data_IF_888805918732
#
_entry.id   IF_888805918732
#
_cell.length_a   1.000
_cell.length_b   1.000
_cell.length_c   1.000
_cell.angle_alpha   90.00
_cell.angle_beta   90.00
_cell.angle_gamma   90.00
#
_symmetry.space_group_name_H-M   'P 1'
#
loop_
_entity.id
_entity.type
_entity.pdbx_description
1 polymer ?
#
# COMPACT_ATOMS: atom_id res chain seq x y z
N UNK A 1 26.18 23.06 -15.86
CA UNK A 1 25.00 22.83 -16.25
C UNK A 1 25.56 20.50 -16.28
N UNK A 2 25.17 20.36 -15.02
CA UNK A 2 25.52 18.76 -14.17
C UNK A 2 24.11 17.63 -15.40
N UNK A 3 24.26 17.44 -16.21
CA UNK A 3 23.45 16.11 -16.90
C UNK A 3 23.08 14.77 -15.59
N UNK A 4 21.83 14.92 -15.16
CA UNK A 4 21.45 13.84 -14.64
C UNK A 4 21.10 12.63 -15.42
N UNK A 5 22.29 12.05 -14.94
CA UNK A 5 22.52 10.63 -15.91
C UNK A 5 21.23 9.69 -15.17
N UNK A 6 20.06 9.89 -16.07
CA UNK A 6 19.12 8.87 -16.05
C UNK A 6 19.73 7.23 -16.14
N UNK A 7 20.19 7.02 -15.04
CA UNK A 7 20.26 4.96 -15.04
C UNK A 7 18.88 4.21 -15.33
N UNK A 8 18.83 3.90 -16.87
CA UNK A 8 17.89 3.03 -17.67
C UNK A 8 17.39 1.85 -16.13
N UNK A 9 16.61 1.88 -16.27
CA UNK A 9 15.35 0.87 -15.55
C UNK A 9 15.92 -0.50 -16.22
N UNK A 10 16.77 -1.10 -14.91
CA UNK A 10 16.97 -2.20 -15.51
C UNK A 10 15.49 -2.89 -14.94
N UNK A 11 15.63 -4.19 -15.82
CA UNK A 11 14.03 -4.53 -16.09
C UNK A 11 14.06 -6.37 -14.73
N UNK A 12 14.27 -5.43 -14.13
CA UNK A 12 14.29 -6.56 -12.75
C UNK A 12 14.33 -5.90 -11.40
N UNK A 13 14.38 -6.32 -10.15
CA UNK A 13 14.26 -5.71 -8.73
C UNK A 13 15.91 -5.57 -8.61
N UNK A 14 15.82 -3.97 -8.48
CA UNK A 14 16.84 -3.71 -7.75
C UNK A 14 17.79 -4.62 -6.83
N UNK A 15 19.35 -5.24 -7.20
CA UNK A 15 20.38 -5.99 -6.25
C UNK A 15 20.22 -5.43 -5.25
N UNK A 16 20.37 -4.42 -5.19
CA UNK A 16 20.47 -3.76 -3.27
C UNK A 16 19.43 -4.00 -2.77
N UNK A 17 18.16 -3.30 -3.13
CA UNK A 17 17.34 -3.97 -2.61
C UNK A 17 17.43 -5.60 -2.50
N UNK A 18 17.30 -6.95 -3.49
CA UNK A 18 17.22 -7.60 -2.98
C UNK A 18 18.27 -8.23 -1.95
N UNK A 19 19.61 -7.83 -1.98
CA UNK A 19 20.52 -8.30 -0.88
C UNK A 19 19.68 -7.82 0.29
N UNK A 20 19.29 -6.66 0.34
CA UNK A 20 19.27 -6.35 1.99
C UNK A 20 17.88 -7.08 2.40
N UNK A 21 16.86 -7.77 1.32
CA UNK A 21 15.91 -8.64 2.22
C UNK A 21 16.59 -10.10 2.52
N UNK A 22 17.01 -10.39 1.27
CA UNK A 22 17.88 -11.47 1.37
C UNK A 22 18.91 -11.83 2.52
N UNK A 23 19.53 -11.09 3.56
CA UNK A 23 20.55 -10.93 4.27
C UNK A 23 19.53 -10.67 5.76
N UNK A 24 18.44 -10.22 6.04
CA UNK A 24 17.01 -9.94 6.70
C UNK A 24 16.86 -10.90 7.14
N UNK A 25 16.77 -12.24 5.87
CA UNK A 25 15.89 -13.18 6.11
C UNK A 25 16.78 -14.39 6.43
N UNK A 26 18.13 -14.70 6.42
CA UNK A 26 19.51 -15.11 6.76
C UNK A 26 19.98 -14.42 8.53
N UNK A 27 19.42 -13.13 8.53
CA UNK A 27 20.46 -12.55 9.92
C UNK A 27 19.30 -11.80 10.64
N UNK A 28 19.69 -11.25 11.60
CA UNK A 28 18.81 -10.44 12.37
C UNK A 28 19.10 -9.24 11.63
N UNK A 29 17.44 -8.37 11.33
CA UNK A 29 18.22 -6.95 10.73
C UNK A 29 18.90 -5.76 11.43
N UNK A 30 18.73 -5.73 12.36
CA UNK A 30 18.93 -5.06 13.51
C UNK A 30 20.99 -5.08 13.47
N UNK A 31 21.34 -6.50 12.89
CA UNK A 31 23.07 -6.65 12.98
C UNK A 31 23.73 -6.67 11.38
N UNK A 32 21.98 -6.36 10.61
CA UNK A 32 22.80 -6.34 9.08
C UNK A 32 23.25 -4.81 9.10
N UNK A 33 24.61 -4.56 8.57
CA UNK A 33 25.48 -3.25 8.30
C UNK A 33 25.25 -3.20 6.42
N UNK A 34 25.22 -1.75 6.03
CA UNK A 34 25.33 -0.88 4.69
C UNK A 34 26.58 -2.10 4.34
N UNK A 35 27.49 -1.81 4.62
CA UNK A 35 28.66 -2.80 4.18
C UNK A 35 28.12 -4.12 3.64
N UNK A 36 27.22 -4.85 4.33
CA UNK A 36 27.34 -6.41 4.13
C UNK A 36 25.94 -6.48 3.05
N UNK A 37 25.52 -5.37 2.78
CA UNK A 37 24.23 -5.36 1.99
C UNK A 37 25.41 -5.13 0.79
N UNK A 38 26.27 -4.52 0.62
CA UNK A 38 27.19 -3.94 -0.25
C UNK A 38 27.90 -5.02 -1.29
N UNK A 39 28.26 -5.76 -0.23
CA UNK A 39 28.81 -6.88 -0.15
C UNK A 39 28.73 -8.50 -1.10
N UNK A 40 26.78 -8.23 -0.25
CA UNK A 40 25.75 -9.46 -1.05
C UNK A 40 25.53 -8.49 -2.36
N UNK A 41 24.94 -7.28 -2.42
CA UNK A 41 24.91 -7.42 -4.08
C UNK A 41 25.69 -6.86 -4.78
N UNK A 42 27.38 -7.26 -4.24
CA UNK A 42 28.60 -6.61 -5.28
C UNK A 42 28.96 -5.30 -5.56
N UNK A 43 28.94 -4.31 -5.23
CA UNK A 43 28.36 -3.22 -5.87
C UNK A 43 29.35 -2.89 -4.29
N UNK A 44 29.87 -1.73 -4.37
CA UNK A 44 30.68 -0.79 -3.91
C UNK A 44 30.46 0.15 -2.12
N UNK A 45 30.95 0.40 -1.29
CA UNK A 45 30.45 0.95 -0.47
C UNK A 45 29.74 2.67 -0.99
N UNK A 46 30.25 2.89 -2.46
CA UNK A 46 30.16 4.37 -2.46
C UNK A 46 29.42 4.44 -3.45
N UNK A 47 28.90 2.98 -4.29
CA UNK A 47 27.97 2.95 -5.16
C UNK A 47 26.30 3.04 -4.34
N UNK A 48 26.83 2.15 -3.19
CA UNK A 48 25.53 2.05 -2.40
C UNK A 48 25.26 3.74 -1.78
N UNK A 49 25.99 4.07 -1.35
CA UNK A 49 25.78 5.02 -0.33
C UNK A 49 25.20 6.25 -1.49
N UNK A 50 25.55 6.30 -3.23
CA UNK A 50 25.10 7.31 -3.73
C UNK A 50 23.65 6.87 -4.75
N UNK A 51 23.36 5.40 -4.57
CA UNK A 51 21.97 4.74 -4.66
C UNK A 51 20.93 4.69 -3.05
N UNK A 52 21.25 4.42 -1.61
CA UNK A 52 20.69 4.68 -0.95
C UNK A 52 21.72 4.94 0.36
N UNK A 53 21.40 5.82 0.88
CA UNK A 53 22.46 6.68 2.01
C UNK A 53 21.72 6.01 3.48
N UNK A 54 20.79 4.87 3.49
CA UNK A 54 20.52 4.62 4.42
C UNK A 54 19.72 3.32 4.45
N UNK A 55 19.27 2.35 5.31
CA UNK A 55 18.47 1.11 5.64
C UNK A 55 17.42 1.70 5.61
N UNK A 56 16.93 2.39 5.89
CA UNK A 56 15.09 3.10 5.54
C UNK A 56 15.44 3.55 4.23
N UNK A 57 16.21 4.22 3.62
CA UNK A 57 16.34 4.49 2.03
C UNK A 57 15.76 3.24 1.65
N UNK A 58 16.64 2.21 1.44
CA UNK A 58 16.25 1.16 1.16
C UNK A 58 14.65 0.38 0.85
N UNK A 59 14.52 0.63 2.18
CA UNK A 59 13.02 0.10 2.67
C UNK A 59 11.76 1.08 2.05
N UNK A 60 12.59 2.09 2.09
CA UNK A 60 11.98 3.12 0.99
C UNK A 60 11.55 2.68 -0.52
N UNK A 61 12.75 2.84 -0.72
CA UNK A 61 12.91 2.41 -2.52
C UNK A 61 12.35 0.75 -2.37
N UNK A 62 12.43 -0.37 -1.52
CA UNK A 62 11.07 -1.33 -1.78
C UNK A 62 9.70 -1.13 -1.56
N UNK A 63 9.16 -0.10 -0.88
CA UNK A 63 7.84 -0.01 -1.06
C UNK A 63 7.58 1.18 -1.93
N UNK A 64 7.94 1.65 -2.29
CA UNK A 64 8.11 2.50 -3.43
C UNK A 64 7.69 1.45 -4.70
N UNK A 65 8.70 0.78 -4.88
CA UNK A 65 8.65 -0.56 -6.14
C UNK A 65 6.97 -1.33 -6.13
N UNK A 66 6.86 -1.71 -4.55
CA UNK A 66 5.71 -2.56 -5.00
C UNK A 66 4.29 -1.45 -4.88
N UNK A 67 4.23 -0.18 -4.60
CA UNK A 67 3.24 0.63 -4.77
C UNK A 67 3.61 1.16 -6.19
N UNK A 68 4.63 0.67 -6.91
CA UNK A 68 4.58 0.86 -8.30
C UNK A 68 3.70 -0.29 -9.40
N UNK A 69 4.21 -1.66 -8.78
CA UNK A 69 3.06 -2.39 -9.08
C UNK A 69 2.05 -3.04 -8.91
N UNK A 70 1.75 -2.18 -7.90
CA UNK A 70 -0.31 -2.20 -7.38
C UNK A 70 -0.61 -1.29 -8.59
N UNK A 71 -0.20 0.32 -8.55
CA UNK A 71 -0.53 0.95 -9.47
C UNK A 71 -0.07 0.86 -11.05
N UNK A 72 0.56 0.15 -11.83
CA UNK A 72 0.60 -0.23 -12.66
C UNK A 72 -0.27 -1.58 -13.24
N UNK A 73 -0.80 -2.12 -12.15
CA UNK A 73 -1.73 -3.13 -12.42
C UNK A 73 -3.11 -2.87 -11.81
N UNK A 74 -4.05 -1.25 -11.43
CA UNK A 74 -5.16 -0.69 -11.18
C UNK A 74 -5.63 -0.66 -12.49
N UNK A 75 -6.63 -1.37 -12.89
CA UNK A 75 -7.80 -0.90 -14.06
C UNK A 75 -8.43 0.14 -13.44
N UNK A 76 -9.15 0.58 -15.14
CA UNK A 76 -9.92 2.00 -14.35
C UNK A 76 -11.24 1.47 -13.61
N UNK A 77 -12.03 2.39 -13.23
CA UNK A 77 -12.84 1.75 -12.12
C UNK A 77 -14.09 1.59 -12.59
N UNK A 78 -14.45 0.19 -12.39
CA UNK A 78 -15.83 0.03 -12.82
C UNK A 78 -16.81 0.47 -11.83
N UNK A 79 -18.12 1.01 -12.72
CA UNK A 79 -19.18 1.50 -11.78
C UNK A 79 -19.90 0.12 -11.46
N UNK A 80 -19.80 -0.68 -12.06
CA UNK A 80 -20.80 -2.11 -11.40
C UNK A 80 -19.93 -2.99 -10.25
N UNK A 81 -18.88 -3.09 -10.55
CA UNK A 81 -17.40 -3.11 -9.23
C UNK A 81 -18.08 -2.26 -8.35
N UNK A 82 -17.74 -3.45 -7.03
CA UNK A 82 -17.68 -2.46 -5.92
C UNK A 82 -16.43 -2.03 -4.87
N UNK A 83 -16.20 -0.98 -4.44
CA UNK A 83 -15.42 -0.30 -3.74
C UNK A 83 -14.53 -1.33 -2.76
N UNK A 84 -15.26 -2.03 -2.03
CA UNK A 84 -14.18 -3.36 -1.43
C UNK A 84 -13.98 -4.29 -2.09
N UNK A 85 -14.36 -4.57 -3.36
CA UNK A 85 -13.69 -5.77 -4.09
C UNK A 85 -12.40 -5.10 -5.08
N UNK A 86 -12.65 -3.86 -5.57
CA UNK A 86 -11.54 -2.91 -6.13
C UNK A 86 -10.46 -2.97 -5.06
N UNK A 87 -10.63 -2.72 -4.08
CA UNK A 87 -9.63 -2.49 -2.78
C UNK A 87 -9.33 -4.17 -2.53
N UNK A 88 -10.28 -5.55 -2.42
CA UNK A 88 -9.62 -6.78 -2.23
C UNK A 88 -8.40 -6.83 -3.06
N UNK A 89 -8.66 -6.45 -4.38
CA UNK A 89 -7.95 -7.05 -5.27
C UNK A 89 -6.64 -5.98 -5.33
N UNK A 90 -6.67 -4.95 -5.08
CA UNK A 90 -5.26 -4.02 -5.06
C UNK A 90 -4.53 -4.44 -3.89
N UNK A 91 -4.91 -5.05 -2.73
CA UNK A 91 -4.41 -5.47 -1.63
C UNK A 91 -3.73 -6.89 -1.64
N UNK A 92 -4.30 -7.39 -2.45
CA UNK A 92 -4.25 -9.35 -3.13
C UNK A 92 -2.85 -8.79 -4.03
N UNK A 93 -2.86 -8.03 -4.84
CA UNK A 93 -1.72 -7.80 -6.09
C UNK A 93 -0.60 -7.03 -4.84
N UNK A 94 -0.64 -6.36 -4.24
CA UNK A 94 0.36 -6.30 -3.33
C UNK A 94 0.81 -7.32 -2.48
N UNK A 95 -0.14 -8.35 -2.11
CA UNK A 95 0.49 -9.34 -1.17
C UNK A 95 1.44 -10.38 -2.33
N UNK A 96 1.11 -10.43 -3.44
CA UNK A 96 1.63 -11.32 -4.16
C UNK A 96 2.82 -10.31 -4.77
N UNK A 97 3.22 -9.38 -5.08
CA UNK A 97 4.28 -8.41 -5.39
C UNK A 97 5.27 -8.47 -4.26
N UNK A 98 4.65 -8.77 -2.84
CA UNK A 98 5.72 -8.97 -1.74
C UNK A 98 6.44 -10.75 -1.21
N UNK A 99 5.68 -11.24 -2.20
CA UNK A 99 5.85 -12.50 -1.83
C UNK A 99 7.11 -13.33 -1.59
N UNK A 100 7.86 -12.54 -2.78
CA UNK A 100 9.05 -13.25 -3.12
C UNK A 100 10.48 -12.80 -1.86
N UNK A 101 10.15 -11.49 -1.21
CA UNK A 101 10.89 -10.99 -0.17
C UNK A 101 9.84 -11.05 1.33
N UNK A 102 8.82 -11.97 1.38
CA UNK A 102 7.81 -12.84 3.06
C UNK A 102 8.86 -12.57 3.93
N UNK A 103 9.86 -13.39 3.68
CA UNK A 103 11.01 -14.04 5.46
C UNK A 103 11.93 -12.82 5.91
N UNK A 104 12.02 -11.96 4.72
CA UNK A 104 12.72 -10.70 4.28
C UNK A 104 12.08 -9.82 5.43
N UNK A 105 10.88 -9.72 4.76
CA UNK A 105 10.08 -8.92 5.61
C UNK A 105 9.80 -9.20 6.68
N UNK A 106 9.27 -10.83 7.14
CA UNK A 106 8.90 -10.95 8.45
C UNK A 106 10.36 -11.12 9.28
N UNK A 107 10.81 -10.90 8.90
CA UNK A 107 12.73 -10.52 9.81
C UNK A 107 12.64 -9.09 10.51
N UNK A 108 12.69 -8.38 9.55
CA UNK A 108 12.54 -6.76 9.52
C UNK A 108 11.62 -6.35 10.67
N UNK A 109 10.39 -7.16 10.56
CA UNK A 109 9.20 -6.41 11.45
C UNK A 109 9.15 -7.62 12.75
N UNK A 110 9.95 -8.09 12.69
CA UNK A 110 10.25 -9.17 14.00
C UNK A 110 11.14 -8.05 14.94
N UNK A 111 12.46 -7.81 14.31
CA UNK A 111 13.65 -6.94 14.98
C UNK A 111 12.85 -5.47 15.22
N UNK A 112 11.79 -5.22 14.41
CA UNK A 112 11.53 -3.73 15.03
C UNK A 112 11.99 -2.10 14.00
N UNK A 113 11.17 -1.93 14.22
CA UNK A 113 12.11 -0.11 14.00
C UNK A 113 13.44 0.28 14.70
N UNK A 114 14.73 0.42 13.77
CA UNK A 114 15.68 1.09 14.89
C UNK A 114 15.89 2.10 15.51
N UNK A 115 14.49 2.61 16.21
CA UNK A 115 14.14 3.72 16.81
C UNK A 115 12.98 4.44 16.67
N UNK A 116 13.08 5.51 17.04
CA UNK A 116 10.99 6.09 17.15
C UNK A 116 11.25 7.01 15.89
N UNK A 117 11.88 7.29 15.25
CA UNK A 117 12.11 7.88 13.81
C UNK A 117 12.29 7.29 12.62
N UNK A 118 12.71 6.63 12.81
CA UNK A 118 12.64 5.05 11.82
C UNK A 118 11.16 4.01 11.89
N UNK A 119 10.72 4.22 13.11
CA UNK A 119 8.77 3.82 13.10
C UNK A 119 8.23 4.69 12.67
N UNK A 120 8.38 6.11 12.90
CA UNK A 120 7.48 7.22 12.40
C UNK A 120 7.62 7.53 10.93
N UNK A 121 8.95 7.18 10.15
CA UNK A 121 9.22 7.49 8.55
C UNK A 121 8.38 5.78 8.02
N UNK A 122 8.50 4.63 8.51
CA UNK A 122 7.91 3.33 8.07
C UNK A 122 6.13 4.37 8.36
N UNK A 123 5.61 4.15 9.48
CA UNK A 123 4.44 5.08 9.32
C UNK A 123 3.81 5.93 8.85
N UNK A 124 4.92 6.75 8.41
CA UNK A 124 4.16 7.71 7.54
C UNK A 124 4.23 7.41 5.93
N UNK A 125 5.22 6.82 5.59
CA UNK A 125 5.57 5.59 4.55
C UNK A 125 4.44 5.07 4.05
N UNK A 126 3.96 4.11 4.94
CA UNK A 126 2.33 3.23 4.80
C UNK A 126 1.37 3.93 4.40
N UNK A 127 1.21 5.11 5.33
CA UNK A 127 0.09 5.87 5.28
C UNK A 127 -0.10 6.37 3.84
N UNK A 128 1.44 6.79 3.60
CA UNK A 128 1.44 7.31 1.83
C UNK A 128 1.07 6.49 0.98
N UNK A 129 1.20 5.17 0.64
CA UNK A 129 1.33 3.63 0.45
C UNK A 129 -0.39 3.54 0.37
N UNK A 130 -0.88 3.63 1.43
CA UNK A 130 -2.35 3.29 1.59
C UNK A 130 -3.16 4.71 0.79
N UNK A 131 -3.11 6.12 1.10
CA UNK A 131 -3.56 7.00 0.10
C UNK A 131 -3.21 6.74 -1.39
N UNK A 132 -2.43 6.40 -1.44
CA UNK A 132 -2.21 5.92 -3.32
C UNK A 132 -3.17 4.39 -4.01
N UNK A 133 -3.64 3.69 -2.70
CA UNK A 133 -3.91 2.25 -2.93
C UNK A 133 -5.77 3.13 -3.06
N UNK A 134 -6.21 3.68 -1.90
CA UNK A 134 -7.46 4.50 -1.70
C UNK A 134 -7.58 4.98 -3.43
N UNK A 135 -6.91 6.06 -3.96
CA UNK A 135 -6.58 6.63 -5.18
C UNK A 135 -6.68 5.74 -6.20
N UNK A 136 -6.26 4.79 -6.50
CA UNK A 136 -6.43 3.65 -7.20
C UNK A 136 -7.61 3.05 -7.72
N UNK A 137 -8.36 3.31 -6.90
CA UNK A 137 -9.64 2.08 -6.75
C UNK A 137 -10.59 3.63 -6.86
N UNK A 138 -10.41 4.52 -7.28
CA UNK A 138 -11.41 5.96 -7.04
C UNK A 138 -11.79 6.18 -6.11
N UNK A 139 -11.49 5.99 -4.99
CA UNK A 139 -11.49 6.86 -3.73
C UNK A 139 -10.71 7.96 -3.17
N UNK A 140 -11.18 8.94 -3.27
CA UNK A 140 -10.50 9.95 -2.45
C UNK A 140 -9.73 10.07 -1.51
N UNK A 141 -8.31 9.90 -1.22
CA UNK A 141 -7.60 10.51 -0.24
C UNK A 141 -7.32 11.37 0.72
N UNK A 142 -8.17 12.75 0.09
CA UNK A 142 -7.78 13.84 0.33
C UNK A 142 -8.83 14.65 0.89
N UNK A 143 -8.06 15.64 2.41
CA UNK A 143 -9.38 15.81 3.64
C UNK A 143 -9.34 14.84 4.69
N UNK A 144 -9.95 15.42 5.44
CA UNK A 144 -10.63 15.05 7.34
C UNK A 144 -11.38 13.14 6.82
N UNK A 145 -11.50 13.34 5.48
CA UNK A 145 -12.45 11.97 5.39
C UNK A 145 -11.63 11.26 5.02
N UNK A 146 -10.73 11.55 3.61
CA UNK A 146 -9.46 10.96 3.41
C UNK A 146 -9.08 10.49 4.32
N UNK A 147 -7.98 10.92 4.75
CA UNK A 147 -7.04 10.64 5.95
C UNK A 147 -7.69 9.51 6.75
N UNK A 148 -9.17 9.55 7.40
CA UNK A 148 -10.04 8.32 7.95
C UNK A 148 -9.82 7.34 6.96
N UNK A 149 -10.59 7.53 6.36
CA UNK A 149 -9.77 6.56 5.33
C UNK A 149 -8.76 5.61 5.02
N UNK A 150 -7.63 6.61 4.54
CA UNK A 150 -6.32 5.42 4.66
C UNK A 150 -5.82 5.20 5.64
N UNK A 151 -6.37 5.70 7.38
CA UNK A 151 -5.65 5.26 8.46
C UNK A 151 -6.86 3.79 8.74
N UNK A 152 -8.03 3.48 8.02
CA UNK A 152 -8.64 2.28 8.75
C UNK A 152 -8.17 1.33 7.41
N UNK A 153 -7.73 1.51 6.36
CA UNK A 153 -6.98 0.87 4.91
C UNK A 153 -6.01 0.54 5.95
N UNK A 154 -5.22 1.55 6.61
CA UNK A 154 -3.91 0.96 7.27
C UNK A 154 -4.22 0.11 8.26
N UNK A 155 -4.89 0.19 8.87
CA UNK A 155 -5.54 -1.33 9.61
C UNK A 155 -5.52 -2.55 9.52
N UNK A 156 -6.48 -2.33 8.20
CA UNK A 156 -7.16 -3.72 7.51
C UNK A 156 -5.65 -3.86 6.83
N UNK A 157 -4.75 -3.56 6.49
CA UNK A 157 -3.57 -4.09 5.78
C UNK A 157 -2.40 -4.79 6.83
N UNK A 158 -2.49 -4.06 7.81
CA UNK A 158 -1.42 -4.71 8.73
C UNK A 158 -1.92 -5.74 9.46
N UNK A 159 -3.48 -5.56 9.74
CA UNK A 159 -4.31 -6.95 10.56
C UNK A 159 -4.04 -8.32 9.39
N UNK A 160 -4.43 -7.52 8.26
CA UNK A 160 -4.08 -8.45 7.13
C UNK A 160 -2.19 -9.38 6.98
N UNK A 161 -1.54 -8.21 6.80
CA UNK A 161 -0.16 -8.49 6.85
C UNK A 161 0.42 -9.82 8.22
N UNK A 162 -0.21 -9.73 9.29
CA UNK A 162 0.05 -10.87 9.98
C UNK A 162 -0.53 -12.04 10.05
N UNK A 163 -1.45 -12.36 9.20
CA UNK A 163 -1.75 -13.49 8.85
C UNK A 163 -1.00 -13.72 7.50
N UNK A 164 -1.10 -12.73 6.13
CA UNK A 164 -0.28 -13.42 5.38
C UNK A 164 1.24 -13.65 5.59
N UNK A 165 2.01 -13.44 6.76
CA UNK A 165 2.93 -13.52 7.32
C UNK A 165 3.35 -15.09 7.43
N UNK A 166 1.95 -16.03 7.89
CA UNK A 166 1.65 -16.94 8.41
C UNK A 166 1.20 -17.74 7.78
N UNK A 167 0.57 -17.49 6.76
CA UNK A 167 -0.01 -18.32 6.09
C UNK A 167 0.75 -19.04 4.47
N UNK A 168 0.69 -20.38 4.96
CA UNK A 168 1.56 -21.28 4.53
C UNK A 168 0.92 -22.01 3.22
N UNK A 169 -0.43 -21.76 3.17
CA UNK A 169 -1.73 -22.05 1.77
C UNK A 169 -0.51 -21.83 0.58
N UNK A 170 -0.57 -22.27 -0.68
CA UNK A 170 -0.50 -21.86 -1.48
C UNK A 170 -0.73 -20.97 -2.76
N UNK A 171 -2.40 -20.63 -2.19
CA UNK A 171 -3.58 -19.86 -2.84
C UNK A 171 -3.55 -18.94 -1.96
N UNK A 172 -2.83 -18.48 -0.87
CA UNK A 172 -3.04 -17.64 -0.08
C UNK A 172 -4.45 -17.25 0.63
N UNK A 173 -5.37 -18.72 0.26
CA UNK A 173 -6.68 -18.72 1.36
C UNK A 173 -7.10 -18.30 2.58
N UNK A 174 -5.91 -18.55 3.48
CA UNK A 174 -6.13 -17.17 4.70
C UNK A 174 -6.32 -16.00 4.28
N UNK A 175 -5.26 -15.79 3.81
CA UNK A 175 -5.03 -13.93 4.03
C UNK A 175 -6.17 -13.60 2.94
N UNK A 176 -6.56 -14.39 2.23
CA UNK A 176 -8.00 -13.85 1.20
C UNK A 176 -9.18 -13.91 2.59
N UNK A 177 -9.33 -14.59 3.16
CA UNK A 177 -10.25 -14.59 3.55
C UNK A 177 -10.16 -13.85 4.95
N UNK A 178 -9.42 -13.82 5.15
CA UNK A 178 -8.76 -12.50 6.17
C UNK A 178 -9.23 -11.09 6.28
N UNK A 179 -8.78 -10.83 4.55
CA UNK A 179 -8.67 -9.48 4.06
C UNK A 179 -10.25 -9.33 3.64
N UNK A 180 -10.76 -9.66 3.26
CA UNK A 180 -12.63 -10.11 2.75
C UNK A 180 -13.01 -9.79 3.74
N UNK A 181 -12.91 -10.51 5.41
CA UNK A 181 -13.57 -10.04 6.27
C UNK A 181 -13.11 -8.86 6.85
N UNK A 182 -12.01 -8.20 6.86
CA UNK A 182 -11.60 -7.14 7.50
C UNK A 182 -12.47 -5.60 6.58
N UNK A 183 -12.33 -6.35 5.22
CA UNK A 183 -12.41 -5.20 3.88
C UNK A 183 -14.04 -5.05 4.30
N UNK A 184 -14.89 -5.96 4.78
CA UNK A 184 -16.60 -5.97 5.10
C UNK A 184 -16.44 -5.10 6.36
N UNK A 185 -15.95 -5.41 7.49
CA UNK A 185 -16.22 -4.39 8.90
C UNK A 185 -15.95 -3.32 8.25
N UNK A 186 -14.71 -3.29 7.66
CA UNK A 186 -14.07 -1.44 7.24
C UNK A 186 -15.36 -0.41 6.71
N UNK A 187 -15.81 -1.18 5.37
CA UNK A 187 -16.90 -0.95 4.98
C UNK A 187 -18.05 -0.58 5.74
N UNK A 188 -18.51 -1.22 6.47
CA UNK A 188 -19.71 -1.41 8.00
C UNK A 188 -19.34 0.07 8.64
N UNK A 189 -18.47 0.30 8.60
CA UNK A 189 -18.05 1.56 9.80
C UNK A 189 -17.88 2.18 9.13
N UNK A 190 -17.42 2.42 7.53
CA UNK A 190 -17.52 3.84 6.91
C UNK A 190 -18.51 4.54 6.13
N UNK A 191 -20.19 3.07 6.37
CA UNK A 191 -21.38 3.66 5.94
C UNK A 191 -21.80 4.21 6.92
N UNK A 192 -21.99 4.18 8.76
CA UNK A 192 -21.88 4.18 9.08
C UNK A 192 -21.38 5.31 9.67
N UNK A 193 -20.33 5.83 9.83
CA UNK A 193 -19.71 7.59 9.93
C UNK A 193 -20.29 8.55 9.00
N UNK A 194 -20.44 7.82 7.08
CA UNK A 194 -20.23 8.66 6.39
C UNK A 194 -21.88 8.65 5.61
N UNK A 195 -22.68 7.58 5.84
CA UNK A 195 -24.01 6.98 5.16
C UNK A 195 -25.07 7.94 5.58
N UNK A 196 -24.53 8.78 6.89
CA UNK A 196 -25.88 9.46 7.27
C UNK A 196 -25.96 10.81 6.39
N UNK A 197 -24.82 11.10 5.72
CA UNK A 197 -24.83 12.31 4.91
C UNK A 197 -25.23 12.30 3.33
N UNK A 198 -25.84 11.01 2.54
CA UNK A 198 -26.96 11.03 1.62
C UNK A 198 -28.09 12.08 2.01
N UNK A 199 -27.87 12.89 2.01
CA UNK A 199 -29.31 14.39 1.67
C UNK A 199 -29.81 13.73 0.45
N UNK A 200 -30.96 13.54 0.88
CA UNK A 200 -32.55 13.05 -0.41
C UNK A 200 -32.33 14.59 -0.88
N UNK A 201 -32.22 14.34 -2.29
CA UNK A 201 -32.08 14.62 -3.37
C UNK A 201 -33.91 15.18 -3.14
N UNK A 202 -34.16 16.42 -2.91
CA UNK A 202 -35.60 16.75 -2.92
C UNK A 202 -36.33 16.35 -4.06
N UNK A 203 -37.75 15.86 -4.31
CA UNK A 203 -38.32 15.60 -5.41
C UNK A 203 -38.15 16.79 -6.33
N UNK A 204 -37.92 16.61 -7.71
CA UNK A 204 -37.89 17.52 -8.44
C UNK A 204 -39.00 18.10 -8.76
N UNK A 205 -39.40 19.78 -8.19
CA UNK A 205 -40.56 20.68 -8.22
C UNK A 205 -40.98 20.55 -9.29
N UNK A 206 -42.29 19.88 -9.33
CA UNK A 206 -43.37 19.80 -10.80
C UNK A 206 -43.74 21.44 -11.01
N UNK A 207 -43.16 21.68 -12.61
CA UNK A 207 -43.53 22.98 -12.66
C UNK A 207 -45.32 23.41 -12.75
N UNK A 208 -45.31 24.43 -12.33
CA UNK A 208 -47.26 24.79 -11.86
C UNK A 208 -47.93 24.50 -13.35
N UNK A 209 -48.71 23.98 -12.72
CA UNK A 209 -50.09 23.40 -13.42
C UNK A 209 -50.41 24.62 -14.04
N UNK A 210 -50.64 25.00 -15.38
CA UNK A 210 -51.26 26.17 -15.83
C UNK A 210 -53.06 26.04 -16.08
N UNK A 211 -53.61 26.84 -15.15
CA UNK A 211 -54.90 26.80 -15.34
C UNK A 211 -55.61 27.00 -16.93
N UNK A 212 -56.48 25.95 -17.37
CA UNK A 212 -57.05 25.80 -18.67
C UNK A 212 -57.77 26.80 -18.79
N UNK A 213 -58.16 27.46 -19.90
CA UNK A 213 -58.52 28.60 -20.39
C UNK A 213 -59.93 28.29 -20.34
N UNK A 214 -60.83 29.24 -19.52
CA UNK A 214 -62.57 29.03 -19.98
C UNK A 214 -63.21 29.00 -20.72
N UNK A 215 -63.83 28.27 -21.33
CA UNK A 215 -65.36 27.84 -22.16
C UNK A 215 -65.86 29.60 -22.70
#
# INVERSE_FOLDING_TARGET
>A
MAKAASKGKADGPDPIVQAAFALAARLRWRHVTLADIADEAKVSLAELYHAYPSKDAILAAYTSAVDEMVLAGAEPPDEEESVKDRLFDALMRRFDAMKPQRDGIAAILRDGAEGPVSMLCGAARLLRSMAWTLESVGVSASGPAGAIKTKGLLAVYLGTLRVWLRDDTEDLSRTMAALDKRLARAEQFASTLFGGRRRATPPPEQPPVEPAPPA
#
